data_IF_620560043246
#
_entry.id   IF_620560043246
#
_cell.length_a   1.000
_cell.length_b   1.000
_cell.length_c   1.000
_cell.angle_alpha   90.00
_cell.angle_beta   90.00
_cell.angle_gamma   90.00
#
_symmetry.space_group_name_H-M   'P 1'
#
loop_
_entity.id
_entity.type
_entity.pdbx_description
1 polymer ?
#
# COMPACT_ATOMS: atom_id res chain seq x y z
N UNK A 1 8.88 -28.38 8.01
CA UNK A 1 9.27 -27.48 7.32
C UNK A 1 10.65 -27.89 6.57
N UNK A 2 11.56 -29.19 6.96
CA UNK A 2 12.69 -29.79 6.46
C UNK A 2 13.02 -30.09 4.63
N UNK A 3 11.60 -29.85 4.09
CA UNK A 3 11.64 -30.08 2.25
C UNK A 3 10.94 -28.83 1.72
N UNK A 4 10.43 -28.11 2.41
CA UNK A 4 9.53 -26.99 1.58
C UNK A 4 10.40 -26.07 0.92
N UNK A 5 11.36 -25.62 1.41
CA UNK A 5 12.63 -24.41 0.61
C UNK A 5 13.74 -25.08 -0.06
N UNK A 6 13.52 -26.23 0.36
CA UNK A 6 14.94 -27.15 -0.36
C UNK A 6 15.29 -26.66 -2.00
N UNK A 7 14.65 -25.94 -3.15
CA UNK A 7 15.18 -25.71 -4.17
C UNK A 7 15.52 -24.76 -3.66
N UNK A 8 15.02 -23.71 -2.84
CA UNK A 8 15.52 -22.19 -3.07
C UNK A 8 17.12 -22.44 -2.08
N UNK A 9 16.96 -22.87 -1.09
CA UNK A 9 18.33 -23.38 0.11
C UNK A 9 19.40 -23.58 -1.22
N UNK A 10 19.04 -24.39 -2.35
CA UNK A 10 19.90 -25.05 -3.19
C UNK A 10 20.62 -23.58 -3.91
N UNK A 11 19.79 -22.74 -4.31
CA UNK A 11 20.43 -21.40 -4.31
C UNK A 11 21.37 -20.60 -3.59
N UNK A 12 22.90 -20.99 -4.17
CA UNK A 12 24.10 -20.38 -3.40
C UNK A 12 23.92 -19.08 -2.91
N UNK A 13 23.44 -18.01 -3.49
CA UNK A 13 23.58 -16.68 -2.68
C UNK A 13 22.39 -16.92 -1.74
N UNK A 14 21.06 -17.66 -1.75
CA UNK A 14 20.25 -17.71 -0.45
C UNK A 14 21.00 -18.86 0.50
N UNK A 15 21.20 -20.06 0.05
CA UNK A 15 21.84 -20.98 0.41
C UNK A 15 20.94 -21.17 2.15
N UNK A 16 21.08 -21.86 2.78
CA UNK A 16 20.49 -22.54 4.14
C UNK A 16 20.92 -21.56 5.35
N UNK A 17 21.58 -20.60 5.49
CA UNK A 17 21.33 -19.27 6.00
C UNK A 17 20.73 -18.29 6.04
N UNK A 18 20.90 -17.86 4.49
CA UNK A 18 19.57 -16.64 4.04
C UNK A 18 18.42 -17.05 3.93
N UNK A 19 18.13 -18.76 3.70
CA UNK A 19 16.76 -19.62 3.90
C UNK A 19 16.63 -18.54 5.68
N UNK A 20 17.36 -19.39 6.46
CA UNK A 20 17.02 -18.95 7.91
C UNK A 20 16.59 -17.38 8.45
N UNK A 21 17.43 -16.19 7.58
CA UNK A 21 17.44 -14.79 7.76
C UNK A 21 15.93 -14.65 7.16
N UNK A 22 15.54 -15.14 6.04
CA UNK A 22 13.94 -14.83 5.30
C UNK A 22 13.14 -15.42 6.51
N UNK A 23 12.92 -16.64 7.02
CA UNK A 23 12.22 -17.06 8.43
C UNK A 23 12.06 -16.13 9.17
N UNK A 24 13.16 -15.28 9.69
CA UNK A 24 13.11 -14.29 10.94
C UNK A 24 12.67 -12.86 10.54
N UNK A 25 12.89 -12.80 9.53
CA UNK A 25 12.65 -11.42 9.24
C UNK A 25 11.16 -10.65 8.70
N UNK A 26 10.50 -9.33 9.10
CA UNK A 26 9.69 -8.76 9.12
C UNK A 26 9.43 -7.79 7.79
N UNK A 27 8.73 -7.77 7.04
CA UNK A 27 8.03 -7.09 5.73
C UNK A 27 7.09 -5.93 6.24
N UNK A 28 7.05 -4.94 6.09
CA UNK A 28 5.68 -4.17 5.66
C UNK A 28 5.21 -3.79 4.33
N UNK A 29 4.24 -4.14 4.18
CA UNK A 29 3.35 -3.71 3.03
C UNK A 29 2.63 -2.44 2.67
N UNK A 30 3.32 -1.77 2.20
CA UNK A 30 1.73 -0.74 2.27
C UNK A 30 1.03 -0.79 0.93
N UNK A 31 -0.04 -0.91 0.89
CA UNK A 31 -1.46 -1.21 -0.60
C UNK A 31 -1.27 -3.07 -0.68
N UNK A 32 -2.11 -3.50 -0.65
CA UNK A 32 -2.64 -5.36 -0.69
C UNK A 32 -3.45 -5.17 -2.01
N UNK A 33 -2.94 -3.74 -2.81
CA UNK A 33 -3.66 -3.95 -4.44
C UNK A 33 -2.88 -4.98 -5.45
N UNK A 34 -2.54 -4.56 -6.79
CA UNK A 34 -2.03 -5.11 -7.64
C UNK A 34 -0.43 -5.78 -7.71
N UNK A 35 0.78 -4.68 -6.63
CA UNK A 35 1.79 -4.54 -6.50
C UNK A 35 2.00 -5.45 -5.00
N UNK A 36 1.37 -4.83 -4.11
CA UNK A 36 1.46 -5.40 -2.70
C UNK A 36 1.20 -6.82 -2.48
N UNK A 37 -0.04 -7.13 -3.32
CA UNK A 37 -0.60 -8.36 -3.39
C UNK A 37 0.36 -9.58 -4.11
N UNK A 38 1.03 -8.82 -5.16
CA UNK A 38 2.10 -9.86 -5.87
C UNK A 38 3.19 -10.27 -4.80
N UNK A 39 3.98 -9.24 -4.03
CA UNK A 39 5.25 -9.15 -3.53
C UNK A 39 4.66 -10.03 -2.23
N UNK A 40 3.52 -9.67 -1.44
CA UNK A 40 2.94 -10.31 -0.53
C UNK A 40 3.08 -12.17 -0.94
N UNK A 41 2.66 -12.01 -1.92
CA UNK A 41 2.52 -13.63 -2.16
C UNK A 41 4.12 -14.55 -2.70
N UNK A 42 4.56 -13.65 -3.35
CA UNK A 42 6.16 -14.23 -3.65
C UNK A 42 6.72 -14.71 -2.64
N UNK A 43 7.09 -13.11 -0.89
CA UNK A 43 7.72 -13.20 -0.15
C UNK A 43 6.93 -14.71 0.58
N UNK A 44 5.91 -14.85 1.13
CA UNK A 44 5.23 -15.41 1.90
C UNK A 44 5.60 -16.87 1.38
N UNK A 45 5.31 -17.29 -0.37
CA UNK A 45 5.91 -18.84 -0.73
C UNK A 45 7.61 -18.91 -0.50
N UNK A 46 8.20 -17.82 -0.21
CA UNK A 46 9.55 -17.39 -0.41
C UNK A 46 10.01 -17.93 1.09
N UNK A 47 8.84 -17.65 2.16
CA UNK A 47 9.10 -18.28 3.62
C UNK A 47 9.59 -17.25 4.68
N UNK A 48 9.27 -15.95 4.21
CA UNK A 48 9.13 -14.68 5.15
C UNK A 48 8.43 -14.87 6.26
N UNK A 49 9.24 -14.38 7.07
CA UNK A 49 8.66 -14.59 9.01
C UNK A 49 7.83 -14.27 9.37
N UNK A 50 7.71 -12.92 9.27
CA UNK A 50 6.51 -12.09 9.23
C UNK A 50 5.95 -11.08 8.48
N UNK A 51 4.57 -10.85 7.89
CA UNK A 51 4.19 -9.61 6.75
C UNK A 51 3.02 -8.33 7.99
N UNK A 52 3.16 -7.71 7.97
CA UNK A 52 2.51 -6.52 7.82
C UNK A 52 1.84 -5.68 6.91
N UNK A 53 0.64 -6.07 6.76
CA UNK A 53 -0.10 -5.45 5.63
C UNK A 53 -1.19 -4.39 5.83
N UNK A 54 -0.86 -3.46 4.97
CA UNK A 54 -1.81 -2.32 5.71
C UNK A 54 -2.72 -2.04 3.97
N UNK A 55 -3.97 -1.65 4.01
CA UNK A 55 -4.69 -1.35 2.77
C UNK A 55 -5.86 -1.19 3.46
N UNK A 56 -6.89 0.08 2.96
CA UNK A 56 -7.69 1.07 3.51
C UNK A 56 -8.94 0.36 2.60
N UNK A 57 -9.08 -0.81 1.35
CA UNK A 57 -9.56 -0.55 0.19
C UNK A 57 -10.80 -2.08 0.21
N UNK A 58 -11.47 -2.06 -0.13
CA UNK A 58 -12.31 -3.39 -0.52
C UNK A 58 -11.91 -4.18 -1.58
N UNK A 59 -12.18 -5.38 -2.05
CA UNK A 59 -11.55 -6.23 -3.03
C UNK A 59 -13.27 -6.05 -4.31
N UNK A 60 -12.98 -5.37 -5.56
CA UNK A 60 -13.73 -5.21 -6.31
C UNK A 60 -13.66 -6.13 -7.61
N UNK A 61 -14.78 -6.21 -8.58
CA UNK A 61 -14.70 -6.93 -9.87
C UNK A 61 -13.89 -6.42 -10.82
N UNK A 62 -13.69 -5.21 -10.79
CA UNK A 62 -12.62 -4.47 -11.64
C UNK A 62 -11.30 -4.60 -11.34
N UNK A 63 -10.76 -5.49 -10.18
CA UNK A 63 -9.70 -5.35 -9.58
C UNK A 63 -9.23 -7.26 -10.20
N UNK A 64 -9.54 -7.91 -10.33
CA UNK A 64 -9.75 -8.92 -10.85
C UNK A 64 -8.83 -9.66 -12.11
N UNK A 65 -8.59 -8.89 -12.29
CA UNK A 65 -7.98 -8.71 -14.07
C UNK A 65 -6.21 -8.72 -13.64
N UNK A 66 -5.94 -8.38 -12.46
CA UNK A 66 -4.54 -7.73 -11.85
C UNK A 66 -4.22 -8.01 -10.61
N UNK A 67 -5.10 -8.40 -9.83
CA UNK A 67 -4.73 -8.63 -8.36
C UNK A 67 -4.96 -10.54 -8.17
N UNK A 68 -3.96 -11.45 -8.35
CA UNK A 68 -4.29 -12.42 -8.48
C UNK A 68 -4.89 -12.91 -7.08
N UNK A 69 -4.32 -12.47 -5.85
CA UNK A 69 -4.61 -12.91 -4.58
C UNK A 69 -6.08 -13.28 -4.33
N UNK A 70 -7.16 -12.62 -4.98
CA UNK A 70 -8.33 -12.18 -4.93
C UNK A 70 -9.10 -12.91 -6.09
N UNK A 71 -10.00 -13.74 -5.65
CA UNK A 71 -10.98 -14.48 -6.58
C UNK A 71 -12.67 -13.36 -6.41
N UNK A 72 -13.35 -14.16 -8.06
CA UNK A 72 -14.69 -13.71 -7.62
C UNK A 72 -15.94 -13.52 -6.55
N UNK A 73 -15.54 -14.48 -5.63
CA UNK A 73 -16.31 -14.66 -4.29
C UNK A 73 -15.57 -13.59 -3.18
N UNK A 74 -14.30 -12.78 -3.91
CA UNK A 74 -14.09 -12.23 -2.53
C UNK A 74 -14.58 -10.56 -3.12
N UNK A 75 -14.61 -10.51 -4.74
CA UNK A 75 -15.24 -9.31 -4.97
C UNK A 75 -16.80 -8.93 -5.07
N UNK A 76 -17.36 -8.63 -3.73
CA UNK A 76 -18.80 -8.57 -3.61
C UNK A 76 -18.55 -6.69 -2.81
N UNK A 77 -17.43 -6.39 -2.95
CA UNK A 77 -17.50 -4.74 -2.37
C UNK A 77 -17.40 -4.89 -1.04
N UNK A 78 -17.28 -5.70 -0.50
CA UNK A 78 -17.48 -5.38 1.40
C UNK A 78 -16.44 -6.25 2.14
N UNK A 79 -15.81 -6.94 1.17
CA UNK A 79 -14.34 -7.69 1.69
C UNK A 79 -13.09 -7.01 1.92
N UNK A 80 -12.44 -6.89 3.00
CA UNK A 80 -11.60 -5.89 2.85
C UNK A 80 -10.02 -6.24 2.31
N UNK A 81 -9.77 -5.62 1.79
CA UNK A 81 -7.80 -6.15 1.05
C UNK A 81 -7.27 -6.39 1.57
N UNK A 82 -6.53 -5.93 2.95
CA UNK A 82 -5.83 -6.68 4.03
C UNK A 82 -6.26 -7.51 4.44
N UNK A 83 -7.11 -8.09 4.85
CA UNK A 83 -7.98 -9.89 5.36
C UNK A 83 -8.26 -10.30 4.41
N UNK A 84 -8.71 -10.17 3.21
CA UNK A 84 -8.45 -10.92 1.98
C UNK A 84 -7.30 -11.79 1.91
N UNK A 85 -6.22 -10.67 1.63
CA UNK A 85 -5.18 -11.35 1.23
C UNK A 85 -4.31 -11.90 2.73
N UNK A 86 -4.50 -11.59 3.83
CA UNK A 86 -4.38 -12.73 4.93
C UNK A 86 -4.93 -13.91 4.94
N UNK A 87 -6.12 -14.02 4.56
CA UNK A 87 -6.49 -15.16 4.70
C UNK A 87 -6.08 -16.48 3.69
N UNK A 88 -5.88 -15.56 2.26
CA UNK A 88 -5.04 -16.14 1.37
C UNK A 88 -4.05 -16.58 1.80
N UNK A 89 -2.67 -15.77 2.20
CA UNK A 89 -1.73 -15.93 2.27
C UNK A 89 -1.31 -16.83 3.17
N UNK A 90 -1.98 -17.03 4.15
CA UNK A 90 -2.16 -18.18 5.28
C UNK A 90 -2.33 -19.61 4.93
N UNK A 91 -3.14 -19.24 3.68
CA UNK A 91 -3.47 -21.01 3.12
C UNK A 91 -2.41 -21.43 2.17
N UNK A 92 -1.51 -20.16 2.04
CA UNK A 92 -0.42 -20.61 1.15
C UNK A 92 1.23 -20.81 2.01
N UNK A 93 1.12 -20.58 3.22
CA UNK A 93 2.17 -20.52 4.10
C UNK A 93 1.39 -20.35 4.98
N UNK A 94 0.89 -21.34 6.71
CA UNK A 94 0.76 -21.45 7.81
C UNK A 94 1.95 -20.45 8.80
N UNK A 95 3.67 -21.14 8.07
CA UNK A 95 4.42 -20.68 9.17
C UNK A 95 4.62 -19.14 9.09
N UNK A 96 4.27 -18.36 8.09
CA UNK A 96 4.47 -16.98 8.51
C UNK A 96 3.35 -16.32 8.90
N UNK A 97 4.02 -15.76 9.87
CA UNK A 97 2.96 -14.54 10.89
C UNK A 97 2.13 -13.63 9.96
N UNK A 98 1.22 -13.04 10.13
CA UNK A 98 0.48 -11.95 9.20
C UNK A 98 -0.16 -11.37 9.75
N UNK A 99 -0.23 -9.84 10.11
CA UNK A 99 -0.81 -9.05 10.62
C UNK A 99 -1.56 -7.63 9.50
N UNK A 100 -2.72 -7.86 9.29
CA UNK A 100 -3.29 -7.28 8.69
C UNK A 100 -4.12 -5.95 9.38
N UNK A 101 -3.97 -5.09 8.77
CA UNK A 101 -4.54 -3.27 8.93
C UNK A 101 -5.56 -3.06 7.78
N UNK A 102 -6.67 -3.14 8.03
CA UNK A 102 -7.41 -2.74 7.52
C UNK A 102 -7.74 -0.78 8.00
N UNK A 103 -6.56 -0.05 7.27
CA UNK A 103 -6.33 1.48 7.90
C UNK A 103 -5.99 2.09 6.35
N UNK A 104 -6.18 3.55 6.38
CA UNK A 104 -5.14 4.51 5.74
C UNK A 104 -4.60 5.44 6.37
N UNK A 105 -3.26 4.23 6.50
CA UNK A 105 -2.31 5.13 6.85
C UNK A 105 -1.71 6.32 6.60
N UNK A 106 -1.62 6.57 7.62
CA UNK A 106 -1.33 8.40 8.26
C UNK A 106 0.30 7.82 8.46
N UNK A 107 0.61 9.22 8.94
CA UNK A 107 1.92 9.20 9.16
C UNK A 107 2.28 8.79 10.29
N UNK A 108 1.57 9.14 10.99
CA UNK A 108 1.24 8.51 12.55
C UNK A 108 1.41 6.94 12.48
N UNK A 109 0.67 6.22 12.12
CA UNK A 109 0.59 5.05 11.83
C UNK A 109 1.76 4.50 11.12
N UNK A 110 2.45 4.70 10.27
CA UNK A 110 3.48 4.64 9.44
C UNK A 110 4.97 5.02 10.62
N UNK A 111 4.90 6.23 11.04
CA UNK A 111 6.44 6.28 11.72
C UNK A 111 5.97 5.06 13.31
N UNK A 112 5.05 4.90 13.54
CA UNK A 112 4.74 3.85 14.34
C UNK A 112 5.34 2.33 14.02
N UNK A 113 4.64 2.06 13.09
CA UNK A 113 4.86 0.12 12.44
C UNK A 113 6.33 0.31 11.74
N UNK A 114 6.86 1.33 11.27
CA UNK A 114 8.42 1.14 10.48
C UNK A 114 9.49 0.87 11.21
N UNK A 115 9.45 0.79 12.19
CA UNK A 115 10.94 0.11 12.99
C UNK A 115 10.56 -0.54 13.32
N UNK A 116 9.33 -1.60 13.28
CA UNK A 116 9.53 -2.83 13.50
C UNK A 116 9.66 -3.73 12.17
N UNK A 117 9.66 -3.34 11.22
CA UNK A 117 10.18 -4.29 9.86
C UNK A 117 11.76 -3.91 10.13
N UNK A 118 11.99 -5.20 9.33
CA UNK A 118 13.51 -5.24 8.42
C UNK A 118 13.19 -4.34 6.91
N UNK A 119 12.40 -4.32 6.54
CA UNK A 119 12.25 -3.45 5.01
C UNK A 119 10.65 -3.43 4.51
N UNK A 120 10.32 -2.03 4.59
CA UNK A 120 9.41 -1.63 3.53
C UNK A 120 8.74 -2.05 2.15
N UNK A 121 7.56 -1.74 1.85
CA UNK A 121 7.29 -2.35 0.39
C UNK A 121 6.70 -1.12 -0.19
N UNK A 122 6.05 -0.34 -1.17
CA UNK A 122 5.24 0.30 -1.66
C UNK A 122 4.41 -0.55 -2.87
N UNK A 123 3.22 -0.91 -2.33
CA UNK A 123 2.51 -1.54 -3.03
C UNK A 123 1.19 -0.25 -3.30
N UNK A 124 1.45 1.09 -3.07
CA UNK A 124 0.41 1.95 -3.64
C UNK A 124 0.59 2.37 -4.51
N UNK A 125 -0.85 3.45 -4.92
CA UNK A 125 -1.18 4.12 -6.32
C UNK A 125 -0.69 5.40 -6.07
N UNK A 126 -0.63 5.93 -4.46
CA UNK A 126 -0.73 7.61 -4.27
C UNK A 126 0.90 8.22 -3.97
N UNK A 127 1.14 9.09 -4.18
CA UNK A 127 2.46 9.92 -4.33
C UNK A 127 2.28 10.45 -2.72
N UNK A 128 1.27 11.06 -1.98
CA UNK A 128 1.22 11.30 -0.81
C UNK A 128 1.53 10.19 0.57
N UNK A 129 1.55 8.71 0.36
CA UNK A 129 1.98 7.95 1.25
C UNK A 129 3.70 7.48 0.68
N UNK A 130 3.48 7.78 -0.26
CA UNK A 130 5.21 7.60 -1.08
C UNK A 130 5.66 8.47 -0.17
N UNK A 131 5.53 10.13 -0.06
CA UNK A 131 6.49 10.51 0.40
C UNK A 131 6.10 10.61 2.40
N UNK A 132 5.65 9.68 2.81
CA UNK A 132 5.06 9.06 4.00
C UNK A 132 6.27 8.30 4.23
N UNK A 133 6.22 7.34 3.56
CA UNK A 133 7.06 5.36 3.32
C UNK A 133 8.62 6.15 3.50
N UNK A 134 8.99 7.48 2.13
CA UNK A 134 10.06 8.20 2.29
C UNK A 134 10.61 8.73 3.73
N UNK A 135 9.78 9.65 4.46
CA UNK A 135 10.23 9.92 5.23
C UNK A 135 10.63 9.19 6.67
N UNK A 136 9.53 7.78 6.84
CA UNK A 136 9.53 6.88 8.06
C UNK A 136 10.73 6.15 7.24
N UNK A 137 11.54 5.58 6.14
CA UNK A 137 12.44 4.84 5.86
C UNK A 137 13.69 5.79 6.29
N UNK A 138 13.88 7.18 6.04
CA UNK A 138 14.87 8.14 6.61
C UNK A 138 15.13 8.27 7.81
N UNK A 139 14.12 8.42 8.52
CA UNK A 139 13.65 8.89 9.73
C UNK A 139 14.66 7.41 10.66
N UNK A 140 13.76 6.21 10.44
CA UNK A 140 13.91 5.05 11.32
C UNK A 140 15.44 4.20 10.91
N UNK A 141 15.67 4.91 9.59
CA UNK A 141 16.83 3.97 9.08
C UNK A 141 16.14 2.32 8.35
N UNK A 142 15.09 2.48 8.07
CA UNK A 142 14.81 1.23 7.53
C UNK A 142 14.39 0.88 5.93
N UNK A 143 15.14 0.58 5.25
CA UNK A 143 14.93 0.09 3.79
C UNK A 143 13.49 -0.01 3.40
N UNK A 144 13.48 0.93 2.08
CA UNK A 144 12.05 1.36 1.42
C UNK A 144 11.81 0.73 -0.04
N UNK A 145 11.19 -0.48 -0.42
CA UNK A 145 11.34 -0.79 -2.17
C UNK A 145 9.69 -0.53 -2.66
N UNK A 146 10.52 0.65 -3.30
CA UNK A 146 9.48 1.47 -4.41
C UNK A 146 8.92 0.59 -5.22
N UNK A 147 7.97 0.79 -5.72
CA UNK A 147 7.51 0.47 -7.26
C UNK A 147 6.28 0.95 -7.85
N UNK A 148 6.74 1.45 -8.71
CA UNK A 148 4.97 1.61 -9.55
C UNK A 148 4.77 1.43 -10.67
N UNK A 149 3.71 0.98 -11.37
CA UNK A 149 3.44 0.35 -12.91
C UNK A 149 1.93 1.32 -13.52
N UNK A 150 2.24 1.43 -14.52
CA UNK A 150 1.13 1.80 -15.06
C UNK A 150 1.18 1.56 -16.98
N UNK A 151 -0.01 1.41 -17.47
CA UNK A 151 0.17 0.73 -18.94
C UNK A 151 0.40 -0.80 -18.85
N UNK A 152 1.83 -0.30 -19.81
CA UNK A 152 3.02 -1.90 -20.30
C UNK A 152 4.14 -0.88 -19.15
N UNK A 153 4.33 0.00 -18.64
CA UNK A 153 5.48 0.88 -17.99
C UNK A 153 5.70 0.11 -16.59
N UNK A 154 6.69 -0.07 -16.02
CA UNK A 154 7.23 -0.15 -14.62
C UNK A 154 8.10 0.04 -14.13
N UNK A 155 8.32 0.58 -12.93
CA UNK A 155 9.57 0.73 -12.15
C UNK A 155 9.67 0.41 -10.92
N UNK A 156 11.14 0.48 -10.59
CA UNK A 156 11.29 -0.57 -9.03
C UNK A 156 12.73 0.43 -8.57
N UNK A 157 12.75 0.55 -7.33
CA UNK A 157 14.40 0.85 -6.55
C UNK A 157 13.64 0.57 -5.15
N UNK A 158 15.11 0.18 -4.74
CA UNK A 158 15.04 -0.11 -3.10
C UNK A 158 16.16 1.33 -2.93
N UNK A 159 15.47 1.93 -1.93
CA UNK A 159 15.66 3.24 -1.28
C UNK A 159 16.95 2.61 -0.01
N UNK A 160 17.95 2.85 0.33
CA UNK A 160 18.29 2.81 1.30
C UNK A 160 19.38 3.75 2.08
N UNK A 161 18.04 4.23 3.26
CA UNK A 161 18.50 5.32 4.19
C UNK A 161 20.51 5.64 4.61
N UNK A 162 20.17 6.37 4.31
CA UNK A 162 21.96 7.35 4.41
C UNK A 162 22.85 6.34 3.38
N UNK A 163 22.58 5.93 2.20
CA UNK A 163 23.37 4.99 1.40
C UNK A 163 23.19 5.24 -0.33
N UNK A 164 22.11 5.70 -0.54
CA UNK A 164 20.96 6.18 -1.53
C UNK A 164 20.89 7.44 -1.48
N UNK A 165 20.79 8.14 -2.72
CA UNK A 165 19.57 9.22 -2.53
C UNK A 165 17.66 9.24 -2.32
N UNK A 166 16.97 9.77 -1.30
CA UNK A 166 15.82 9.21 -1.27
C UNK A 166 15.08 9.33 -2.19
N UNK A 167 13.91 9.51 -2.10
CA UNK A 167 12.67 10.09 -3.16
C UNK A 167 12.50 11.64 -3.41
N UNK A 168 12.73 12.15 -2.70
CA UNK A 168 12.68 13.69 -2.64
C UNK A 168 14.03 14.18 -3.95
N UNK A 169 15.00 13.37 -3.23
CA UNK A 169 16.02 13.80 -4.08
C UNK A 169 15.69 13.73 -5.68
N UNK A 170 15.39 12.30 -5.77
CA UNK A 170 14.91 11.43 -6.83
C UNK A 170 13.63 12.20 -7.47
N UNK A 171 13.07 12.64 -7.16
CA UNK A 171 11.92 13.71 -7.74
C UNK A 171 12.55 15.20 -8.19
N UNK A 172 13.20 15.62 -7.12
CA UNK A 172 14.21 16.83 -8.00
C UNK A 172 14.97 16.69 -9.07
N UNK A 173 15.76 15.19 -9.34
CA UNK A 173 16.65 14.93 -10.38
C UNK A 173 15.83 14.86 -11.89
N UNK A 174 14.40 13.89 -11.73
CA UNK A 174 13.70 13.82 -12.76
C UNK A 174 13.13 15.03 -13.19
N UNK A 175 13.14 14.83 -14.97
CA UNK A 175 12.06 15.70 -15.78
C UNK A 175 10.39 15.50 -15.13
N UNK A 176 9.85 16.99 -15.35
CA UNK A 176 7.95 16.88 -14.88
C UNK A 176 7.57 16.11 -15.52
N UNK A 177 6.68 15.39 -15.34
CA UNK A 177 5.84 13.78 -15.83
C UNK A 177 6.52 12.94 -16.26
N UNK A 178 7.76 12.61 -16.13
CA UNK A 178 8.09 11.10 -16.00
C UNK A 178 7.69 10.31 -15.11
N UNK A 179 5.98 10.45 -13.92
CA UNK A 179 6.09 9.84 -13.00
C UNK A 179 4.32 9.70 -13.31
N UNK A 180 4.20 10.34 -14.10
CA UNK A 180 2.24 10.51 -14.17
C UNK A 180 1.54 9.31 -14.66
N UNK A 181 0.94 8.22 -13.63
CA UNK A 181 0.03 7.23 -13.54
C UNK A 181 -0.99 7.55 -14.26
N UNK A 182 -1.12 8.80 -15.54
CA UNK A 182 -2.57 9.36 -15.50
C UNK A 182 -3.29 8.93 -17.15
N UNK A 183 -4.17 8.72 -17.13
CA UNK A 183 -5.42 8.12 -17.63
C UNK A 183 -5.38 6.53 -18.41
N UNK A 184 -4.00 6.30 -18.48
CA UNK A 184 -3.47 4.17 -19.06
C UNK A 184 -3.99 3.58 -17.90
N UNK A 185 -4.76 3.02 -18.83
CA UNK A 185 -5.35 1.42 -18.18
C UNK A 185 -3.88 0.60 -17.60
N UNK A 186 -3.79 -0.71 -17.22
CA UNK A 186 -2.71 -1.63 -16.67
C UNK A 186 -3.06 -2.91 -16.97
N UNK A 187 -1.84 -3.41 -17.36
CA UNK A 187 -1.73 -5.17 -17.68
C UNK A 187 -1.04 -5.65 -16.36
N UNK A 188 -1.43 -7.09 -16.23
CA UNK A 188 -0.99 -7.73 -15.03
C UNK A 188 0.73 -8.18 -15.47
N UNK A 189 1.19 -8.20 -16.51
CA UNK A 189 2.56 -8.29 -16.50
C UNK A 189 3.54 -7.35 -16.62
N UNK A 190 3.16 -6.05 -16.39
CA UNK A 190 3.19 -5.02 -16.03
C UNK A 190 3.68 -4.57 -14.47
N UNK A 191 2.87 -5.04 -13.62
CA UNK A 191 2.29 -5.16 -12.13
C UNK A 191 3.69 -6.89 -11.70
N UNK A 192 3.40 -7.59 -12.54
CA UNK A 192 4.08 -9.02 -11.76
C UNK A 192 5.35 -9.05 -12.36
N UNK A 193 5.83 -7.86 -13.07
CA UNK A 193 7.61 -7.79 -13.37
C UNK A 193 7.88 -6.54 -12.27
N UNK A 194 7.06 -5.56 -12.12
CA UNK A 194 7.93 -4.54 -10.88
C UNK A 194 7.73 -5.65 -9.48
N UNK A 195 6.73 -5.97 -9.22
CA UNK A 195 6.57 -7.12 -8.01
C UNK A 195 7.53 -7.79 -8.17
N UNK A 196 7.96 -8.48 -8.71
CA UNK A 196 9.37 -9.22 -9.56
C UNK A 196 10.96 -8.44 -8.70
N UNK A 197 10.73 -7.18 -9.45
CA UNK A 197 11.95 -6.66 -9.69
C UNK A 197 12.08 -5.94 -7.71
N UNK A 198 11.11 -5.79 -7.12
CA UNK A 198 11.23 -5.15 -5.66
C UNK A 198 11.26 -6.48 -4.62
N UNK A 199 10.61 -7.80 -5.11
CA UNK A 199 10.65 -8.58 -3.69
C UNK A 199 12.11 -9.22 -4.44
N UNK A 200 12.78 -9.38 -5.04
CA UNK A 200 13.99 -9.76 -5.83
C UNK A 200 15.20 -8.56 -4.82
N UNK A 201 15.03 -7.21 -4.62
CA UNK A 201 16.05 -6.74 -4.10
C UNK A 201 15.88 -6.85 -2.56
N UNK A 202 14.21 -6.97 -1.80
CA UNK A 202 14.04 -7.25 -0.73
C UNK A 202 14.67 -8.88 -0.53
N UNK A 203 14.66 -9.74 -1.32
CA UNK A 203 15.11 -11.27 -1.04
C UNK A 203 16.42 -11.40 -0.84
N UNK A 204 17.26 -10.39 -1.89
CA UNK A 204 18.89 -10.10 -1.26
C UNK A 204 19.37 -9.49 0.05
N UNK A 205 17.86 -8.38 0.08
CA UNK A 205 18.66 -7.76 1.48
C UNK A 205 18.77 -8.08 2.51
N UNK A 206 16.91 -9.04 2.91
CA UNK A 206 16.97 -9.59 4.01
C UNK A 206 18.05 -11.16 4.43
N UNK A 207 18.39 -11.58 3.09
CA UNK A 207 18.95 -12.34 3.12
C UNK A 207 20.85 -12.15 3.38
N UNK A 208 20.83 -11.00 3.18
CA UNK A 208 22.16 -10.44 3.59
C UNK A 208 23.02 -10.43 2.46
N UNK A 209 22.49 -10.69 1.17
CA UNK A 209 23.26 -10.28 -0.37
C UNK A 209 23.56 -9.15 -0.58
N UNK A 210 24.12 -7.78 0.37
CA UNK A 210 23.73 -6.35 0.40
C UNK A 210 24.58 -6.29 -0.89
N UNK A 211 25.83 -6.91 -1.57
CA UNK A 211 26.35 -6.15 -2.92
C UNK A 211 25.59 -6.94 -4.39
N UNK A 212 24.94 -7.39 -4.40
CA UNK A 212 23.77 -8.03 -5.54
C UNK A 212 22.85 -7.27 -5.24
N UNK A 213 22.56 -6.24 -4.52
CA UNK A 213 21.56 -4.83 -4.58
C UNK A 213 21.95 -4.24 -5.89
N UNK A 214 20.64 -3.71 -6.81
CA UNK A 214 21.24 -2.99 -7.85
C UNK A 214 21.85 -1.32 -7.59
N UNK A 215 20.89 -0.94 -6.35
CA UNK A 215 21.39 0.29 -6.17
C UNK A 215 20.97 1.41 -7.34
N UNK A 216 19.42 1.11 -8.03
CA UNK A 216 19.74 1.65 -9.03
C UNK A 216 17.74 2.03 -9.33
N UNK A 217 17.55 3.25 -9.96
CA UNK A 217 15.93 3.34 -10.58
C UNK A 217 16.05 2.35 -11.55
N UNK A 218 15.47 1.42 -11.65
CA UNK A 218 14.68 0.74 -13.17
C UNK A 218 13.31 0.96 -13.05
N UNK A 219 13.65 1.45 -14.88
CA UNK A 219 12.47 1.07 -15.79
C UNK A 219 12.22 0.43 -16.68
N UNK A 220 11.48 -0.42 -17.15
CA UNK A 220 11.17 -1.13 -18.49
C UNK A 220 9.61 -0.99 -19.07
N UNK A 221 9.46 -0.81 -20.34
CA UNK A 221 8.02 -0.91 -21.03
C UNK A 221 8.28 -2.81 -21.62
N UNK A 222 6.93 -3.46 -20.78
CA UNK A 222 7.04 -4.87 -20.71
C UNK A 222 6.35 -5.25 -22.04
N UNK A 223 5.92 -4.08 -22.74
CA UNK A 223 5.07 -4.65 -24.56
C UNK A 223 5.99 -4.28 -25.52
N UNK A 224 6.81 -3.29 -24.88
CA UNK A 224 8.12 -3.18 -26.06
C UNK A 224 9.17 -3.64 -26.07
N UNK A 225 9.49 -4.54 -24.46
CA UNK A 225 10.38 -5.50 -24.14
C UNK A 225 11.72 -4.40 -23.76
N UNK A 226 11.75 -3.27 -23.37
CA UNK A 226 12.30 -2.45 -22.85
C UNK A 226 12.78 -2.61 -21.24
N UNK A 227 14.26 -2.26 -21.10
CA UNK A 227 14.38 -2.33 -19.83
C UNK A 227 15.70 -1.70 -19.42
N UNK A 228 15.49 -0.62 -19.13
CA UNK A 228 16.72 0.62 -18.06
C UNK A 228 16.78 0.55 -17.19
N UNK A 229 18.11 0.60 -16.55
CA UNK A 229 18.99 0.90 -15.58
C UNK A 229 19.08 1.95 -14.91
N UNK A 230 18.96 2.97 -14.07
CA UNK A 230 19.61 3.96 -14.32
C UNK A 230 20.10 4.82 -13.18
N UNK A 231 21.47 4.69 -12.69
CA UNK A 231 21.83 5.30 -11.62
C UNK A 231 21.72 6.57 -10.89
N UNK A 232 21.09 6.54 -10.27
CA UNK A 232 20.33 8.34 -9.42
C UNK A 232 21.54 8.40 -8.32
N UNK A 233 22.44 7.98 -8.01
CA UNK A 233 23.06 8.09 -6.71
C UNK A 233 24.09 9.97 -6.85
N UNK A 234 24.38 10.19 -7.94
CA UNK A 234 24.56 11.61 -7.91
C UNK A 234 23.33 12.50 -7.45
N UNK A 235 22.24 12.13 -7.45
CA UNK A 235 20.73 13.24 -7.26
C UNK A 235 21.04 13.59 -5.31
N UNK A 236 21.60 12.85 -4.89
CA UNK A 236 21.43 13.55 -3.07
C UNK A 236 22.19 14.79 -3.19
N UNK A 237 20.92 15.29 -3.00
CA UNK A 237 21.09 16.72 -1.93
C UNK A 237 21.32 17.08 -0.59
N UNK A 238 22.68 17.87 -0.40
CA UNK A 238 22.81 18.08 0.95
C UNK A 238 21.43 19.15 1.85
N UNK A 239 21.08 19.77 1.09
CA UNK A 239 19.94 20.66 1.57
C UNK A 239 18.52 19.80 1.21
N UNK A 240 18.36 18.39 0.94
CA UNK A 240 17.06 17.10 1.00
C UNK A 240 16.22 17.42 2.31
N UNK A 241 15.04 18.10 2.73
CA UNK A 241 14.45 17.79 3.47
C UNK A 241 14.14 16.45 4.62
N UNK A 242 14.48 15.60 3.60
CA UNK A 242 14.17 13.85 4.39
C UNK A 242 15.65 13.62 4.77
N UNK A 243 16.49 13.82 3.90
CA UNK A 243 18.04 12.63 3.50
C UNK A 243 19.35 13.77 3.84
N UNK A 244 18.69 14.86 4.06
CA UNK A 244 20.07 15.98 3.75
C UNK A 244 20.59 15.48 5.69
N UNK A 245 21.52 17.15 5.88
CA UNK A 245 22.34 16.81 6.84
C UNK A 245 21.60 17.60 8.04
N UNK A 246 20.25 18.05 7.73
CA UNK A 246 18.91 18.37 9.24
C UNK A 246 17.91 18.07 8.66
N UNK A 247 17.35 16.68 8.70
CA UNK A 247 16.33 16.27 8.14
C UNK A 247 14.96 16.79 8.65
N UNK A 248 14.06 16.90 8.20
CA UNK A 248 13.06 17.73 9.22
C UNK A 248 11.71 16.70 9.18
N UNK A 249 11.74 15.71 7.58
CA UNK A 249 10.18 14.49 7.67
C UNK A 249 9.23 15.36 7.46
N UNK A 250 9.21 16.50 6.34
CA UNK A 250 8.22 17.10 6.03
C UNK A 250 6.92 16.42 5.97
N UNK A 251 6.71 14.84 5.72
CA UNK A 251 5.56 14.23 5.10
C UNK A 251 5.15 13.84 6.57
N UNK A 252 6.06 13.30 7.76
CA UNK A 252 5.46 12.88 8.62
C UNK A 252 4.92 14.04 9.68
N UNK A 253 5.28 15.24 9.51
CA UNK A 253 4.96 16.37 10.26
C UNK A 253 3.49 16.61 10.20
N UNK A 254 3.09 16.56 8.17
CA UNK A 254 1.98 17.26 8.04
C UNK A 254 0.50 16.25 8.72
N UNK A 255 -0.48 17.41 10.02
CA UNK A 255 -1.16 17.05 10.48
C UNK A 255 -2.48 17.56 9.17
N UNK A 256 -2.58 18.07 8.22
CA UNK A 256 -3.88 18.48 6.81
C UNK A 256 -3.43 17.14 5.80
N UNK A 257 -4.31 16.51 6.48
CA UNK A 257 -4.48 15.70 5.00
C UNK A 257 -6.08 16.22 4.17
N UNK A 258 -5.96 16.48 2.76
CA UNK A 258 -7.29 16.37 2.11
C UNK A 258 -8.25 15.73 2.69
N UNK A 259 -9.94 16.27 2.98
CA UNK A 259 -10.63 15.29 3.48
C UNK A 259 -11.15 14.35 2.37
N UNK A 260 -10.83 15.14 0.86
CA UNK A 260 -11.38 14.34 -0.07
C UNK A 260 -10.33 13.98 -0.88
N UNK A 261 -10.60 12.83 -1.47
CA UNK A 261 -9.25 12.32 -2.44
C UNK A 261 -9.84 11.27 -3.56
N UNK A 262 -9.43 11.49 -4.61
CA UNK A 262 -9.57 10.41 -5.85
C UNK A 262 -9.02 9.70 -5.79
N UNK A 263 -8.98 8.44 -6.06
CA UNK A 263 -7.62 7.12 -6.36
C UNK A 263 -8.23 7.40 -7.98
N UNK A 264 -6.78 7.24 -8.55
CA UNK A 264 -6.29 6.93 -10.24
C UNK A 264 -6.93 5.46 -10.50
N UNK A 265 -8.05 5.62 -11.81
CA UNK A 265 -8.12 4.07 -12.22
C UNK A 265 -9.28 3.51 -11.47
N UNK A 266 -9.74 3.59 -10.42
CA UNK A 266 -11.01 3.44 -9.32
C UNK A 266 -12.49 3.67 -9.12
N UNK A 267 -12.98 5.00 -10.02
CA UNK A 267 -14.23 5.34 -10.30
C UNK A 267 -14.96 5.30 -8.76
N UNK A 268 -13.87 5.47 -7.57
CA UNK A 268 -14.33 5.87 -6.45
C UNK A 268 -13.29 7.07 -5.89
N UNK A 269 -14.37 7.70 -5.01
CA UNK A 269 -13.84 8.80 -4.17
C UNK A 269 -13.54 8.55 -2.86
N UNK A 270 -12.82 8.81 -2.27
CA UNK A 270 -12.44 8.64 -0.73
C UNK A 270 -12.97 9.61 0.41
N UNK A 271 -13.49 9.93 1.25
CA UNK A 271 -13.62 10.89 2.17
C UNK A 271 -13.50 10.31 3.48
N UNK A 272 -12.81 11.35 4.07
CA UNK A 272 -11.73 11.25 5.89
C UNK A 272 -12.16 12.48 6.51
N UNK A 273 -13.29 12.44 6.89
CA UNK A 273 -14.03 13.83 7.54
C UNK A 273 -13.07 13.64 8.79
N UNK A 274 -11.89 13.43 9.58
CA UNK A 274 -11.41 13.35 10.52
C UNK A 274 -11.12 12.18 11.49
N UNK A 275 -10.62 12.57 12.22
CA UNK A 275 -9.50 11.41 13.01
C UNK A 275 -11.08 11.13 14.44
N UNK A 276 -11.40 12.03 14.43
CA UNK A 276 -12.45 12.19 15.67
C UNK A 276 -13.63 11.68 15.22
N UNK A 277 -14.52 11.54 14.12
CA UNK A 277 -15.27 11.67 13.70
C UNK A 277 -16.08 10.15 13.20
N UNK A 278 -16.54 9.88 14.39
CA UNK A 278 -17.03 8.20 14.34
C UNK A 278 -19.21 7.98 14.38
N UNK A 279 -18.57 7.21 13.44
CA UNK A 279 -20.59 7.07 13.17
C UNK A 279 -21.63 5.91 14.35
N UNK A 280 -22.94 5.96 14.66
CA UNK A 280 -23.33 4.90 15.45
C UNK A 280 -24.06 3.87 14.27
N UNK A 281 -23.18 3.05 14.01
CA UNK A 281 -23.47 1.93 12.83
C UNK A 281 -25.17 1.71 12.76
N UNK A 282 -25.61 0.76 13.88
CA UNK A 282 -27.19 1.13 14.64
C UNK A 282 -28.29 1.98 13.68
N UNK A 283 -27.67 3.25 14.02
CA UNK A 283 -28.65 4.51 13.54
C UNK A 283 -28.29 4.75 11.85
N UNK A 284 -27.29 4.62 11.41
CA UNK A 284 -26.55 4.89 9.98
C UNK A 284 -27.38 3.21 9.12
N UNK A 285 -27.09 2.15 9.95
CA UNK A 285 -27.88 1.14 8.93
C UNK A 285 -29.07 1.03 8.57
N UNK A 286 -30.37 1.67 9.86
CA UNK A 286 -31.39 1.78 9.65
C UNK A 286 -31.91 3.25 8.72
N UNK A 287 -31.27 4.37 8.64
CA UNK A 287 -31.54 5.03 8.10
C UNK A 287 -30.98 4.66 6.47
N UNK A 288 -29.46 4.03 6.10
CA UNK A 288 -29.43 3.77 4.79
C UNK A 288 -30.14 2.67 4.26
N UNK A 289 -30.79 1.84 5.19
CA UNK A 289 -31.78 0.91 4.56
C UNK A 289 -32.98 1.40 4.19
N UNK A 290 -33.41 2.74 4.40
CA UNK A 290 -34.37 3.57 3.75
C UNK A 290 -33.85 3.74 2.29
N UNK A 291 -33.32 4.00 1.95
CA UNK A 291 -32.45 4.45 0.45
C UNK A 291 -31.89 3.08 -0.63
N UNK A 292 -31.58 1.83 0.04
CA UNK A 292 -30.69 1.12 -0.13
C UNK A 292 -30.49 0.12 0.02
N UNK A 293 -29.79 -1.25 -0.53
CA UNK A 293 -29.71 -2.86 0.28
C UNK A 293 -28.21 -2.28 0.78
N UNK A 294 -28.30 -2.70 2.58
CA UNK A 294 -27.44 -2.57 3.27
C UNK A 294 -26.47 -3.96 3.64
N UNK A 295 -25.67 -3.71 3.57
CA UNK A 295 -24.87 -4.86 4.39
C UNK A 295 -23.80 -4.46 5.07
N UNK A 296 -23.48 -5.43 6.14
CA UNK A 296 -22.30 -4.97 7.14
C UNK A 296 -21.56 -5.77 7.50
N UNK A 297 -20.21 -5.78 8.46
CA UNK A 297 -19.72 -6.57 8.88
C UNK A 297 -18.73 -6.12 9.79
N UNK A 298 -17.67 -6.85 10.71
CA UNK A 298 -17.22 -5.63 11.36
C UNK A 298 -16.23 -4.85 11.57
N UNK A 299 -16.37 -4.68 9.70
CA UNK A 299 -15.17 -3.30 9.82
C UNK A 299 -15.86 -2.31 8.78
N UNK A 300 -17.02 -2.77 8.20
CA UNK A 300 -17.83 -1.41 7.03
C UNK A 300 -19.16 -1.87 6.93
N UNK A 301 -19.88 -0.69 6.90
CA UNK A 301 -21.53 -1.25 6.29
C UNK A 301 -21.32 -0.41 5.04
N UNK A 302 -22.42 -1.14 4.19
CA UNK A 302 -22.02 -0.91 2.71
C UNK A 302 -23.69 -0.64 2.22
N UNK A 303 -24.06 0.26 1.41
CA UNK A 303 -25.47 0.69 0.59
C UNK A 303 -25.51 1.02 -0.47
N UNK A 304 -25.87 -0.17 -1.63
CA UNK A 304 -26.25 -0.01 -2.74
C UNK A 304 -27.31 1.52 -2.68
N UNK A 305 -26.86 2.26 -3.73
CA UNK A 305 -27.75 3.45 -3.88
C UNK A 305 -28.33 3.06 -5.29
N UNK A 306 -29.16 3.64 -5.51
CA UNK A 306 -29.79 3.63 -7.22
C UNK A 306 -28.37 3.65 -8.11
N UNK A 307 -27.69 4.87 -8.43
CA UNK A 307 -26.71 5.21 -8.94
C UNK A 307 -25.13 4.83 -8.65
N UNK A 308 -24.98 4.78 -7.20
CA UNK A 308 -23.47 4.65 -6.47
C UNK A 308 -24.02 3.42 -5.70
N UNK A 309 -22.54 2.97 -5.03
CA UNK A 309 -22.36 2.29 -3.76
C UNK A 309 -21.70 2.83 -2.33
N UNK A 310 -22.28 2.83 -1.79
CA UNK A 310 -21.75 3.44 -1.06
C UNK A 310 -20.44 2.51 0.13
N UNK A 311 -19.61 2.88 0.75
CA UNK A 311 -19.15 1.92 2.13
C UNK A 311 -18.62 2.97 3.05
N UNK A 312 -19.00 3.02 4.22
CA UNK A 312 -18.46 3.47 5.30
C UNK A 312 -17.61 2.28 6.27
N UNK A 313 -16.59 2.78 6.80
CA UNK A 313 -15.45 2.05 7.59
C UNK A 313 -15.81 2.45 9.10
N UNK A 314 -15.51 1.54 10.36
CA UNK A 314 -15.82 1.73 11.20
C UNK A 314 -14.68 2.69 12.08
N UNK A 315 -13.27 2.77 10.89
CA UNK A 315 -12.36 4.16 11.55
C UNK A 315 -12.75 5.39 10.91
N UNK A 316 -13.95 5.84 10.55
CA UNK A 316 -14.79 7.15 9.67
C UNK A 316 -14.36 6.98 8.62
N UNK A 317 -13.90 5.80 7.97
CA UNK A 317 -13.81 6.26 6.37
C UNK A 317 -14.81 6.44 5.57
N UNK A 318 -15.07 6.51 4.52
CA UNK A 318 -16.29 7.07 3.59
C UNK A 318 -15.46 6.43 2.21
N UNK A 319 -15.96 5.36 1.52
CA UNK A 319 -15.77 5.26 -0.07
C UNK A 319 -17.08 5.32 -1.06
N UNK A 320 -16.99 6.08 -1.85
CA UNK A 320 -18.09 6.59 -2.97
C UNK A 320 -17.73 5.80 -4.08
N UNK A 321 -18.31 5.03 -4.63
CA UNK A 321 -17.94 4.05 -5.58
C UNK A 321 -18.78 4.63 -7.17
N UNK A 322 -18.71 4.86 -7.99
CA UNK A 322 -19.56 4.79 -9.27
C UNK A 322 -18.97 6.53 -9.83
N UNK A 323 -18.56 7.16 -9.00
CA UNK A 323 -18.55 8.96 -9.50
C UNK A 323 -16.49 8.87 -9.16
N UNK A 324 -15.97 9.86 -9.74
CA UNK A 324 -14.12 10.22 -9.71
C UNK A 324 -14.86 12.05 -9.36
N UNK A 325 -15.98 12.23 -8.94
CA UNK A 325 -16.03 13.89 -8.93
C UNK A 325 -16.05 14.05 -7.37
N UNK A 326 -14.96 14.72 -6.74
CA UNK A 326 -15.19 15.12 -5.66
C UNK A 326 -16.62 15.97 -4.98
N UNK A 327 -16.86 16.50 -5.85
CA UNK A 327 -18.41 17.33 -5.43
C UNK A 327 -19.45 16.79 -5.46
N UNK A 328 -19.60 15.78 -5.91
CA UNK A 328 -20.76 15.09 -6.20
C UNK A 328 -20.33 13.68 -4.96
N UNK A 329 -19.36 13.62 -4.75
CA UNK A 329 -19.28 12.91 -3.59
C UNK A 329 -19.28 13.84 -2.17
N UNK A 330 -18.98 14.45 -2.50
CA UNK A 330 -19.31 15.45 -1.00
C UNK A 330 -20.80 15.52 -0.17
N UNK A 331 -21.68 15.99 -1.73
CA UNK A 331 -22.97 16.04 -1.63
C UNK A 331 -23.60 14.77 -1.35
N UNK A 332 -23.00 13.37 -1.50
CA UNK A 332 -23.55 11.89 -1.00
C UNK A 332 -23.03 11.68 0.25
N UNK A 333 -22.33 12.02 0.59
CA UNK A 333 -21.47 12.36 1.87
C UNK A 333 -22.79 13.10 3.01
N UNK A 334 -22.69 14.23 2.74
CA UNK A 334 -23.56 14.94 3.58
C UNK A 334 -25.04 14.79 3.67
N UNK A 335 -25.44 14.25 2.56
CA UNK A 335 -27.32 13.22 2.26
C UNK A 335 -27.21 12.54 3.08
N UNK A 336 -26.28 11.28 3.39
CA UNK A 336 -26.58 9.83 3.50
C UNK A 336 -25.96 9.63 4.63
N UNK A 337 -24.33 10.39 5.17
CA UNK A 337 -23.71 9.82 6.09
C UNK A 337 -23.73 10.28 7.08
N UNK A 338 -23.71 11.77 6.81
CA UNK A 338 -23.23 13.08 8.01
C UNK A 338 -23.99 12.82 9.39
N UNK A 339 -25.27 12.86 9.31
CA UNK A 339 -26.38 12.72 10.24
C UNK A 339 -26.45 11.58 11.01
N UNK A 340 -25.82 10.83 10.85
CA UNK A 340 -25.23 9.60 11.97
C UNK A 340 -23.75 9.83 12.15
N UNK A 341 -22.95 10.71 12.22
CA UNK A 341 -21.79 11.22 12.64
C UNK A 341 -21.96 11.61 13.75
N UNK A 342 -20.82 11.17 14.97
CA UNK A 342 -20.61 11.91 15.89
C UNK A 342 -19.29 12.46 16.53
N UNK A 343 -18.45 13.08 16.67
CA UNK A 343 -17.36 13.57 17.36
C UNK A 343 -17.64 13.43 19.05
N UNK A 344 -16.43 12.09 19.04
CA UNK A 344 -15.74 12.37 20.74
C UNK A 344 -15.40 13.57 21.22
N UNK A 345 -15.82 14.30 21.86
CA UNK A 345 -15.23 15.05 22.58
C UNK A 345 -14.18 14.44 23.92
N UNK A 346 -13.22 14.64 23.85
CA UNK A 346 -12.31 14.41 24.46
C UNK A 346 -12.67 13.75 26.19
N UNK A 347 -12.46 12.70 26.05
CA UNK A 347 -13.06 11.85 27.34
C UNK A 347 -11.96 12.89 28.46
N UNK A 348 -12.87 13.52 29.52
CA UNK A 348 -12.60 14.21 30.75
C UNK A 348 -11.56 13.41 31.57
N UNK A 349 -10.40 13.73 31.59
CA UNK A 349 -9.39 13.38 32.58
C UNK A 349 -9.73 13.01 34.21
N UNK A 350 -10.09 12.42 34.47
CA UNK A 350 -10.29 11.95 35.73
C UNK A 350 -9.92 10.22 36.27
#
# INVERSE_FOLDING_TARGET
MEHRYSRQEQFAPINKEGQKRLLSSHVLIMGCGALGSACAEMLVRAGVGALTLIDRDVVEPSNLHRQNLYAERDAGGTVPKAEAAKERLQKINSFTSIHAYVLDAGPEQIDKLAPQCDVMIDGSDNFDIRFILNDAAEKHGVPWAFGAAAGSVGMSCLFLPGRTPCLHCLMQGMPDGTMTCDASGIISPAVQMTASLQTAEVMKLVTGNTEALHKKLVLFDIWNGTHQPFGFSSMKQQNCPSCGTAPEFPYLRKKNRSRIRTLCGSNTVHIHPGADVHYNFPLLEQHLAQHGEVKKNKHLLTCMLPSLRLAVFTDGRILIHGTNNPEEAEAVYHHYVEKAAYTVEKEPET
#
